data_IF_405458460210
#
_entry.id   IF_405458460210
#
_cell.length_a   1.000
_cell.length_b   1.000
_cell.length_c   1.000
_cell.angle_alpha   90.00
_cell.angle_beta   90.00
_cell.angle_gamma   90.00
#
_symmetry.space_group_name_H-M   'P 1'
#
loop_
_entity.id
_entity.type
_entity.pdbx_description
1 polymer ?
#
# COMPACT_ATOMS: atom_id res chain seq x y z
N UNK A 1 4.72 -7.35 -8.16
CA UNK A 1 3.57 -6.66 -8.64
C UNK A 1 2.39 -7.53 -9.33
N UNK A 2 1.58 -6.95 -9.68
CA UNK A 2 0.12 -7.22 -10.21
C UNK A 2 -0.15 -7.10 -11.78
N UNK A 3 0.23 -6.11 -12.14
CA UNK A 3 -0.25 -5.51 -13.76
C UNK A 3 0.72 -6.43 -14.63
N UNK A 4 -0.31 -6.77 -15.65
CA UNK A 4 0.61 -7.72 -16.58
C UNK A 4 1.98 -7.29 -17.11
N UNK A 5 1.79 -6.08 -17.58
CA UNK A 5 3.07 -5.06 -17.87
C UNK A 5 4.37 -5.44 -16.96
N UNK A 6 4.22 -5.26 -15.59
CA UNK A 6 4.93 -5.44 -14.59
C UNK A 6 5.44 -7.30 -14.37
N UNK A 7 4.48 -7.78 -14.15
CA UNK A 7 4.69 -9.49 -13.93
C UNK A 7 5.57 -9.71 -15.17
N UNK A 8 5.40 -9.24 -16.56
CA UNK A 8 6.43 -9.43 -17.50
C UNK A 8 7.73 -8.86 -17.66
N UNK A 9 8.18 -7.52 -16.93
CA UNK A 9 9.02 -7.24 -16.48
C UNK A 9 9.89 -7.91 -15.52
N UNK A 10 8.93 -8.01 -14.41
CA UNK A 10 9.87 -8.76 -12.97
C UNK A 10 10.22 -10.14 -13.78
N UNK A 11 9.45 -11.04 -14.81
CA UNK A 11 10.01 -12.05 -15.30
C UNK A 11 11.20 -12.04 -16.04
N UNK A 12 11.66 -11.28 -17.04
CA UNK A 12 13.01 -10.88 -17.57
C UNK A 12 14.07 -10.54 -16.75
N UNK A 13 13.59 -9.99 -15.67
CA UNK A 13 14.64 -9.76 -14.34
C UNK A 13 15.16 -10.38 -14.16
N UNK A 14 14.43 -11.79 -13.52
CA UNK A 14 14.47 -12.60 -13.41
C UNK A 14 15.31 -13.96 -14.09
N UNK A 15 15.01 -13.66 -15.46
CA UNK A 15 15.67 -14.82 -16.12
C UNK A 15 17.04 -13.95 -16.60
N UNK A 16 17.28 -12.90 -16.95
CA UNK A 16 18.68 -12.15 -17.10
C UNK A 16 19.63 -12.62 -15.65
N UNK A 17 18.89 -12.41 -14.61
CA UNK A 17 19.48 -12.46 -13.45
C UNK A 17 20.10 -14.24 -13.11
N UNK A 18 19.59 -15.13 -13.74
CA UNK A 18 19.54 -16.09 -13.40
C UNK A 18 20.55 -16.65 -13.85
N UNK A 19 20.67 -16.27 -15.97
CA UNK A 19 21.27 -16.52 -16.48
C UNK A 19 23.07 -16.01 -16.19
N UNK A 20 23.29 -14.91 -15.33
CA UNK A 20 24.40 -14.75 -15.19
C UNK A 20 25.06 -14.96 -13.44
N UNK A 21 23.99 -15.83 -12.83
CA UNK A 21 24.77 -16.23 -11.69
C UNK A 21 24.44 -15.64 -10.49
N UNK A 22 23.26 -14.53 -10.65
CA UNK A 22 22.51 -13.48 -9.33
C UNK A 22 21.71 -14.20 -8.80
N UNK A 23 21.62 -14.69 -7.92
CA UNK A 23 20.35 -14.45 -6.74
C UNK A 23 19.23 -13.83 -7.02
N UNK A 24 18.23 -14.08 -6.94
CA UNK A 24 16.96 -13.02 -6.95
C UNK A 24 15.85 -13.19 -6.01
N UNK A 25 16.17 -12.73 -4.63
CA UNK A 25 14.63 -12.90 -4.00
C UNK A 25 13.59 -11.99 -4.29
N UNK A 26 12.20 -12.49 -4.31
CA UNK A 26 11.17 -11.56 -4.58
C UNK A 26 10.45 -11.68 -3.33
N UNK A 27 9.41 -10.41 -3.27
CA UNK A 27 8.53 -9.95 -1.70
C UNK A 27 7.49 -9.59 -2.35
N UNK A 28 5.93 -10.07 -1.43
CA UNK A 28 4.76 -9.47 -1.57
C UNK A 28 4.89 -8.73 -0.67
N UNK A 29 4.95 -7.15 -0.76
CA UNK A 29 5.13 -6.19 0.08
C UNK A 29 3.80 -4.67 -0.37
N UNK A 30 3.18 -4.84 -1.42
CA UNK A 30 2.21 -4.06 -2.07
C UNK A 30 1.06 -4.32 -1.40
N UNK A 31 0.58 -5.51 -0.44
CA UNK A 31 -1.07 -5.80 0.03
C UNK A 31 -0.40 -6.98 1.04
N UNK A 32 -1.38 -7.29 2.22
CA UNK A 32 -1.32 -7.80 3.29
C UNK A 32 -1.04 -8.86 3.02
N UNK A 33 -2.16 -9.55 2.19
CA UNK A 33 -2.16 -11.20 2.09
C UNK A 33 -2.24 -11.28 1.03
N UNK A 34 -0.87 -12.03 0.75
CA UNK A 34 -0.49 -12.59 -1.48
C UNK A 34 -2.33 -12.73 -1.74
N UNK A 35 -1.57 -12.39 -2.94
CA UNK A 35 -2.89 -12.72 -4.06
C UNK A 35 -3.48 -13.66 -4.37
N UNK A 36 -4.71 -14.58 -4.05
CA UNK A 36 -5.12 -15.45 -4.47
C UNK A 36 -4.59 -16.16 -3.21
N UNK A 37 -4.27 -16.15 -2.01
CA UNK A 37 -4.16 -16.99 -1.11
C UNK A 37 -5.50 -17.16 0.10
N UNK A 38 -6.10 -15.94 -0.02
CA UNK A 38 -7.80 -16.14 0.47
C UNK A 38 -8.50 -16.79 -0.69
N UNK A 39 -8.98 -17.93 0.41
CA UNK A 39 -10.06 -18.56 -1.09
C UNK A 39 -11.57 -18.84 -0.56
N UNK A 40 -12.86 -18.92 -1.26
CA UNK A 40 -13.96 -19.14 -0.90
C UNK A 40 -13.82 -20.75 -0.32
N UNK A 41 -14.88 -20.66 0.75
CA UNK A 41 -14.65 -22.56 0.87
C UNK A 41 -14.74 -23.77 0.25
N UNK A 42 -14.96 -22.92 -1.39
CA UNK A 42 -15.39 -23.77 -2.69
C UNK A 42 -13.69 -23.70 -3.51
N UNK A 43 -13.22 -23.16 -3.01
CA UNK A 43 -11.34 -23.14 -3.45
C UNK A 43 -11.43 -21.85 -4.42
N UNK A 44 -12.34 -21.25 -4.51
CA UNK A 44 -12.56 -20.06 -5.57
C UNK A 44 -12.32 -18.91 -5.10
N UNK A 45 -11.92 -17.86 -6.14
CA UNK A 45 -11.32 -16.32 -5.51
C UNK A 45 -12.71 -15.62 -5.07
N UNK A 46 -12.36 -14.55 -4.27
CA UNK A 46 -14.04 -13.46 -3.74
C UNK A 46 -14.34 -12.69 -5.20
N UNK A 47 -15.50 -12.79 -5.29
CA UNK A 47 -16.27 -11.77 -6.13
C UNK A 47 -16.88 -10.72 -5.48
N UNK A 48 -17.42 -11.24 -4.18
CA UNK A 48 -18.10 -10.01 -3.21
C UNK A 48 -17.10 -9.99 -1.65
N UNK A 49 -17.27 -8.53 -2.06
CA UNK A 49 -16.44 -7.75 -0.58
C UNK A 49 -16.66 -8.08 0.83
N UNK A 50 -18.00 -8.63 1.04
CA UNK A 50 -17.96 -8.60 2.44
C UNK A 50 -17.68 -10.18 2.80
N UNK A 51 -18.28 -11.12 2.40
CA UNK A 51 -17.30 -12.29 2.91
C UNK A 51 -15.95 -12.12 2.98
N UNK A 52 -14.71 -11.66 1.45
CA UNK A 52 -13.76 -11.45 1.64
C UNK A 52 -13.40 -10.74 2.91
N UNK A 53 -13.92 -9.36 2.95
CA UNK A 53 -13.35 -8.89 4.44
C UNK A 53 -13.26 -9.61 5.96
N UNK A 54 -14.41 -10.22 5.78
CA UNK A 54 -14.30 -11.31 7.15
C UNK A 54 -13.18 -12.78 6.93
N UNK A 55 -13.01 -13.33 6.06
CA UNK A 55 -12.19 -14.34 5.64
C UNK A 55 -10.71 -13.25 6.07
N UNK A 56 -10.53 -12.13 5.39
CA UNK A 56 -9.35 -11.18 5.37
C UNK A 56 -9.25 -10.77 6.81
N UNK A 57 -9.72 -10.70 7.81
CA UNK A 57 -9.56 -10.17 8.80
C UNK A 57 -9.61 -11.70 9.81
N UNK A 58 -10.61 -12.60 9.53
CA UNK A 58 -9.77 -14.11 10.64
C UNK A 58 -9.01 -14.90 10.08
N UNK A 59 -8.30 -14.46 8.91
CA UNK A 59 -6.68 -15.30 8.71
C UNK A 59 -5.41 -13.69 9.15
N UNK A 60 -6.36 -12.38 9.13
CA UNK A 60 -4.88 -11.50 9.69
C UNK A 60 -3.73 -12.06 10.73
N UNK A 61 -2.77 -12.02 10.48
CA UNK A 61 -1.72 -12.30 11.60
C UNK A 61 -1.15 -11.28 12.00
N UNK A 62 -1.01 -11.18 13.25
CA UNK A 62 -0.41 -9.54 13.86
C UNK A 62 1.33 -9.53 13.30
N UNK A 63 2.18 -10.70 12.84
CA UNK A 63 3.41 -10.54 12.11
C UNK A 63 3.68 -9.66 11.26
N UNK A 64 2.17 -9.96 10.47
CA UNK A 64 1.65 -9.28 8.83
C UNK A 64 1.91 -7.57 9.18
N UNK A 65 1.19 -7.13 9.95
CA UNK A 65 1.52 -6.01 10.68
C UNK A 65 2.45 -5.54 11.28
N UNK A 66 3.81 -6.43 11.38
CA UNK A 66 4.91 -5.62 11.80
C UNK A 66 6.00 -5.14 10.87
N UNK A 67 6.08 -3.36 11.16
CA UNK A 67 6.83 -2.72 10.57
C UNK A 67 7.90 -2.88 10.71
N UNK A 68 9.07 -3.32 9.32
CA UNK A 68 9.85 -3.60 9.62
C UNK A 68 11.15 -2.13 9.47
N UNK A 69 11.97 -2.00 10.63
CA UNK A 69 12.89 -0.84 10.72
C UNK A 69 14.08 -0.80 9.91
N UNK A 70 14.13 0.63 9.05
CA UNK A 70 14.62 0.50 8.07
C UNK A 70 16.24 0.14 8.77
N UNK A 71 17.20 -0.41 7.65
CA UNK A 71 18.34 -1.29 7.76
C UNK A 71 19.27 0.33 8.14
N UNK A 72 20.17 0.44 8.60
CA UNK A 72 21.21 1.30 8.97
C UNK A 72 21.99 1.15 7.63
N UNK A 73 22.29 2.58 7.38
CA UNK A 73 22.76 2.29 6.06
C UNK A 73 24.41 2.42 6.28
N UNK A 74 24.68 0.75 5.74
CA UNK A 74 26.43 0.61 5.97
C UNK A 74 26.92 1.67 4.73
N UNK A 75 27.58 2.34 5.60
CA UNK A 75 28.45 3.36 4.55
C UNK A 75 29.09 2.66 3.49
N UNK A 76 29.02 2.94 2.22
CA UNK A 76 29.76 2.66 0.73
C UNK A 76 28.94 1.46 0.05
N UNK A 77 27.88 1.99 -0.18
CA UNK A 77 27.16 1.64 -1.27
C UNK A 77 27.24 3.16 -2.33
N UNK A 78 27.97 3.85 -2.62
CA UNK A 78 27.98 4.62 -3.38
C UNK A 78 28.08 4.44 -5.38
N UNK A 79 27.01 3.42 -5.37
CA UNK A 79 26.69 3.19 -6.96
C UNK A 79 26.76 4.56 -7.39
N UNK A 80 27.75 4.58 -9.04
CA UNK A 80 27.86 5.83 -9.78
C UNK A 80 26.93 5.86 -10.38
N UNK A 81 25.92 6.82 -9.84
CA UNK A 81 24.71 7.16 -10.50
C UNK A 81 24.78 8.16 -11.94
N UNK A 82 24.06 7.78 -13.04
CA UNK A 82 23.85 8.58 -14.11
C UNK A 82 23.03 9.83 -13.02
N UNK A 83 23.60 11.20 -13.62
CA UNK A 83 23.51 12.21 -12.84
C UNK A 83 21.68 12.30 -13.18
N UNK A 84 21.33 12.77 -11.64
CA UNK A 84 19.95 12.41 -11.47
C UNK A 84 19.21 13.18 -12.43
N UNK A 85 19.99 14.89 -12.47
CA UNK A 85 19.57 16.11 -13.32
C UNK A 85 19.26 15.99 -14.54
N UNK A 86 20.10 15.19 -15.60
CA UNK A 86 19.00 15.05 -16.73
C UNK A 86 18.05 14.60 -16.97
N UNK A 87 17.46 13.17 -15.87
CA UNK A 87 16.22 13.16 -16.06
C UNK A 87 15.16 13.80 -15.78
N UNK A 88 15.38 14.64 -14.31
CA UNK A 88 14.31 15.37 -13.70
C UNK A 88 13.73 16.77 -14.67
N UNK A 89 14.62 17.15 -15.47
CA UNK A 89 14.75 18.27 -16.47
C UNK A 89 13.58 17.32 -17.67
N UNK A 90 13.03 16.45 -18.12
CA UNK A 90 12.33 15.87 -18.82
C UNK A 90 11.30 15.63 -17.75
N UNK A 91 10.88 15.53 -16.64
CA UNK A 91 9.58 15.26 -15.91
C UNK A 91 9.45 16.47 -14.77
N UNK A 92 9.55 18.04 -15.00
CA UNK A 92 9.37 18.78 -14.35
C UNK A 92 8.02 18.71 -15.04
N UNK A 93 6.92 18.87 -14.02
CA UNK A 93 5.44 19.04 -14.06
C UNK A 93 4.89 20.30 -13.31
N UNK A 94 4.02 20.90 -13.77
CA UNK A 94 3.53 21.59 -12.98
C UNK A 94 2.36 21.25 -11.92
N UNK A 95 2.36 20.04 -11.52
CA UNK A 95 1.69 19.12 -10.73
C UNK A 95 2.29 18.68 -9.36
N UNK A 96 3.53 18.70 -9.43
CA UNK A 96 4.70 18.60 -8.30
C UNK A 96 3.95 19.07 -6.97
N UNK A 97 3.75 20.31 -7.02
CA UNK A 97 3.67 20.88 -5.67
C UNK A 97 1.86 20.79 -4.90
N UNK A 98 1.05 20.26 -5.86
CA UNK A 98 -0.12 19.33 -5.43
C UNK A 98 -0.22 18.11 -4.52
N UNK A 99 1.50 17.20 -5.06
CA UNK A 99 1.95 15.85 -4.27
C UNK A 99 2.99 16.28 -3.48
N UNK A 100 3.15 16.81 -2.73
CA UNK A 100 4.72 16.75 -2.13
C UNK A 100 5.01 15.60 -1.64
N UNK A 101 6.29 15.35 -2.20
CA UNK A 101 7.46 14.27 -2.18
C UNK A 101 8.14 13.52 -0.74
N UNK A 102 7.85 12.61 -0.15
CA UNK A 102 9.16 12.42 0.99
C UNK A 102 7.69 11.22 1.43
N UNK A 103 8.41 10.22 2.63
CA UNK A 103 8.12 9.54 3.70
C UNK A 103 7.68 10.28 4.10
N UNK A 104 8.75 10.96 5.33
CA UNK A 104 8.34 11.75 6.19
C UNK A 104 7.06 13.00 6.33
N UNK A 105 6.73 13.44 4.85
CA UNK A 105 5.88 14.23 4.60
C UNK A 105 4.17 13.20 4.58
N UNK A 106 4.28 12.41 4.36
CA UNK A 106 3.45 11.39 3.40
C UNK A 106 2.76 10.73 5.31
N UNK A 107 3.41 10.38 5.66
CA UNK A 107 3.61 9.68 7.27
C UNK A 107 3.24 10.68 8.19
N UNK A 108 3.43 12.04 7.88
CA UNK A 108 3.03 12.95 8.95
C UNK A 108 1.23 13.34 8.57
N UNK A 109 1.06 13.23 6.98
CA UNK A 109 -0.16 13.84 6.37
C UNK A 109 -1.20 12.86 6.93
N UNK A 110 -0.84 11.46 7.00
CA UNK A 110 -1.88 10.48 7.21
C UNK A 110 -2.25 10.72 9.01
N UNK A 111 -1.01 10.85 9.83
CA UNK A 111 -1.04 11.05 10.93
C UNK A 111 -2.57 12.09 11.71
N UNK A 112 -2.31 13.27 10.70
CA UNK A 112 -3.54 14.57 10.38
C UNK A 112 -4.52 14.06 10.07
N UNK A 113 -4.52 13.07 8.68
CA UNK A 113 -5.85 12.48 8.52
C UNK A 113 -6.70 11.71 9.50
N UNK A 114 -6.03 10.56 10.43
CA UNK A 114 -6.59 9.92 11.05
C UNK A 114 -6.89 10.64 12.63
N UNK A 115 -6.62 11.19 12.87
CA UNK A 115 -6.70 12.17 14.30
C UNK A 115 -8.21 13.33 13.50
N UNK A 116 -7.91 13.99 12.71
CA UNK A 116 -9.12 15.50 12.24
C UNK A 116 -9.81 15.31 11.26
N UNK A 117 -9.74 13.73 10.25
CA UNK A 117 -11.25 13.58 9.50
C UNK A 117 -11.13 12.23 9.96
N UNK A 118 -10.51 11.29 9.98
CA UNK A 118 -10.62 9.79 10.24
C UNK A 118 -12.02 9.51 11.06
N UNK A 119 -12.38 9.79 11.66
CA UNK A 119 -13.01 9.29 12.55
C UNK A 119 -14.43 9.68 12.00
N UNK A 120 -14.61 10.98 11.02
CA UNK A 120 -15.87 10.97 10.54
C UNK A 120 -16.21 10.47 9.25
N UNK A 121 -14.84 10.05 8.45
CA UNK A 121 -14.59 9.60 7.03
C UNK A 121 -15.87 8.79 6.47
N UNK A 122 -16.55 7.81 7.21
CA UNK A 122 -17.38 7.10 6.63
C UNK A 122 -18.83 7.62 6.04
N UNK A 123 -19.13 9.33 6.67
CA UNK A 123 -20.18 10.37 6.44
C UNK A 123 -19.39 11.43 5.21
N UNK A 124 -18.89 11.74 5.92
CA UNK A 124 -18.12 12.96 4.82
C UNK A 124 -17.51 12.44 3.46
N UNK A 125 -16.98 11.48 3.27
CA UNK A 125 -16.29 10.98 2.03
C UNK A 125 -17.46 11.29 0.98
N UNK A 126 -18.76 11.11 1.09
CA UNK A 126 -19.75 11.17 0.07
C UNK A 126 -20.03 12.52 -0.71
N UNK A 127 -19.21 13.18 -0.10
CA UNK A 127 -19.34 15.05 -0.39
C UNK A 127 -18.43 15.69 -0.87
N UNK A 128 -18.12 15.25 -2.22
CA UNK A 128 -16.93 15.94 -2.98
C UNK A 128 -16.17 17.33 -2.52
N UNK A 129 -17.33 18.25 -2.27
CA UNK A 129 -16.80 19.66 -2.25
C UNK A 129 -16.53 19.64 -0.89
N UNK A 130 -16.49 18.57 0.34
CA UNK A 130 -15.49 18.67 1.32
C UNK A 130 -14.46 17.81 1.32
N UNK A 131 -12.96 18.42 1.73
CA UNK A 131 -11.67 18.04 2.02
C UNK A 131 -12.15 16.57 2.79
N UNK A 132 -12.57 15.93 2.92
CA UNK A 132 -12.63 14.35 3.91
C UNK A 132 -11.97 13.25 3.08
N UNK A 133 -11.28 12.93 2.12
CA UNK A 133 -10.84 12.00 2.26
C UNK A 133 -9.48 11.76 1.85
N UNK A 134 -8.37 10.69 2.16
CA UNK A 134 -7.25 10.23 2.17
C UNK A 134 -6.35 11.24 0.81
N UNK A 135 -6.91 10.99 0.83
CA UNK A 135 -5.91 10.99 -1.33
C UNK A 135 -4.99 10.19 -1.42
N UNK A 136 -4.61 9.29 -0.86
CA UNK A 136 -3.47 8.51 -0.56
C UNK A 136 -3.14 7.81 -2.11
N UNK A 137 -4.00 7.17 -2.98
CA UNK A 137 -3.56 6.58 -3.84
C UNK A 137 -2.43 6.78 -4.84
N UNK A 138 -2.22 8.17 -4.93
CA UNK A 138 -0.70 8.15 -5.48
C UNK A 138 0.61 7.75 -4.99
N UNK A 139 0.61 7.95 -3.91
CA UNK A 139 1.56 7.83 -2.44
C UNK A 139 1.58 6.01 -2.19
N UNK A 140 0.87 5.40 -2.29
CA UNK A 140 0.66 3.92 -2.34
C UNK A 140 0.70 3.23 -3.95
N UNK A 141 0.28 3.91 -4.51
CA UNK A 141 1.01 2.99 -6.30
C UNK A 141 2.27 3.16 -6.43
N UNK A 142 3.17 4.50 -5.75
CA UNK A 142 4.23 5.16 -5.84
C UNK A 142 5.45 4.07 -5.02
N UNK A 143 4.55 3.79 -3.91
CA UNK A 143 5.55 2.74 -3.02
C UNK A 143 6.14 3.67 -1.79
N UNK A 144 5.43 4.86 -2.08
CA UNK A 144 5.91 5.80 -0.73
C UNK A 144 5.27 5.89 0.49
N UNK A 145 4.20 5.08 0.40
CA UNK A 145 3.67 4.54 2.02
C UNK A 145 3.24 3.24 1.62
N UNK A 146 3.27 2.10 2.09
CA UNK A 146 2.65 1.01 2.23
C UNK A 146 1.30 1.17 2.65
N UNK A 147 0.37 -0.28 2.52
CA UNK A 147 -1.08 -0.41 2.79
C UNK A 147 -0.99 -0.86 3.84
N UNK A 148 0.49 -1.85 4.69
CA UNK A 148 0.25 -2.20 5.91
C UNK A 148 0.51 -1.22 6.94
N UNK A 149 1.49 0.06 6.94
CA UNK A 149 1.86 1.29 7.10
C UNK A 149 0.60 1.95 7.83
N UNK A 150 -0.79 1.68 6.75
CA UNK A 150 -2.08 3.02 7.33
C UNK A 150 -2.51 1.69 7.98
N UNK A 151 -2.35 0.41 7.91
CA UNK A 151 -3.37 -0.23 8.77
C UNK A 151 -3.16 -0.15 10.35
N UNK A 152 -1.93 -0.32 10.21
CA UNK A 152 -0.87 0.03 11.72
C UNK A 152 -1.21 1.18 12.34
N UNK A 153 -1.15 2.20 11.55
CA UNK A 153 -1.73 3.45 12.00
C UNK A 153 -3.12 3.91 11.76
N UNK A 154 -4.33 3.18 11.58
CA UNK A 154 -5.67 2.90 11.82
C UNK A 154 -5.78 2.19 13.10
N UNK A 155 -4.70 1.21 13.19
CA UNK A 155 -5.10 0.54 14.68
C UNK A 155 -4.66 1.42 15.70
N UNK A 156 -3.68 2.26 15.73
CA UNK A 156 -3.27 2.80 16.99
C UNK A 156 -4.39 4.16 17.14
N UNK A 157 -4.90 4.88 15.82
CA UNK A 157 -5.91 5.71 16.34
C UNK A 157 -7.20 5.21 16.79
N UNK A 158 -7.88 4.03 16.67
CA UNK A 158 -8.93 3.36 16.85
C UNK A 158 -8.95 2.37 17.92
N UNK A 159 -8.03 2.36 19.01
CA UNK A 159 -7.79 1.77 20.12
C UNK A 159 -7.32 -0.08 19.82
N UNK A 160 -6.33 -0.12 18.88
CA UNK A 160 -5.96 -0.99 18.65
C UNK A 160 -6.92 -1.97 17.92
N UNK A 161 -7.96 -1.66 17.40
CA UNK A 161 -9.14 -2.49 16.36
C UNK A 161 -8.56 -1.65 15.08
N UNK A 162 -9.50 -2.30 14.04
CA UNK A 162 -9.28 -2.60 12.87
C UNK A 162 -10.62 -2.39 11.59
N UNK A 163 -11.43 -3.79 12.14
CA UNK A 163 -12.36 -4.24 12.31
C UNK A 163 -13.94 -3.54 13.17
N UNK A 164 -13.65 -3.20 14.16
CA UNK A 164 -14.47 -2.61 15.41
C UNK A 164 -14.16 -1.23 15.70
N UNK A 165 -14.86 -0.58 16.60
CA UNK A 165 -14.31 0.52 17.01
C UNK A 165 -15.25 1.88 16.68
N UNK A 166 -14.43 3.09 15.88
CA UNK A 166 -14.40 4.37 15.42
C UNK A 166 -15.11 3.93 13.89
N UNK A 167 -16.81 4.04 13.47
CA UNK A 167 -16.85 3.45 12.32
C UNK A 167 -16.20 4.53 10.99
N UNK A 168 -15.95 5.53 11.02
CA UNK A 168 -14.76 6.34 9.88
C UNK A 168 -13.73 5.71 9.95
N UNK A 169 -12.85 5.14 10.75
CA UNK A 169 -11.57 4.31 10.85
C UNK A 169 -11.91 3.14 10.52
N UNK A 170 -12.97 2.31 10.51
CA UNK A 170 -13.20 1.11 10.53
C UNK A 170 -13.58 1.30 8.95
N UNK A 171 -14.43 2.18 8.50
CA UNK A 171 -14.83 2.31 7.09
C UNK A 171 -13.38 2.70 6.03
N UNK A 172 -12.45 3.41 6.43
CA UNK A 172 -11.57 4.00 5.57
C UNK A 172 -10.26 2.57 6.23
N UNK A 173 -10.18 1.90 6.50
CA UNK A 173 -9.27 0.54 6.72
C UNK A 173 -10.20 -0.44 5.12
N UNK A 174 -11.35 -0.44 4.92
CA UNK A 174 -12.27 -0.91 4.17
C UNK A 174 -12.43 -0.36 2.93
N UNK A 175 -11.53 0.51 3.03
CA UNK A 175 -11.44 1.47 1.35
C UNK A 175 -9.92 0.68 0.81
N UNK A 176 -8.81 0.70 1.92
CA UNK A 176 -7.67 -0.08 1.76
C UNK A 176 -7.30 -1.28 1.42
N UNK A 177 -9.05 -2.27 2.01
CA UNK A 177 -8.98 -3.81 1.80
C UNK A 177 -9.34 -3.60 0.35
N UNK A 178 -9.81 -3.21 -0.22
CA UNK A 178 -10.57 -3.05 -1.60
C UNK A 178 -9.87 -3.20 -2.13
N UNK A 179 -8.39 -2.41 -2.53
CA UNK A 179 -7.68 -2.96 -3.56
C UNK A 179 -6.69 -3.73 -2.77
N UNK A 180 -6.95 -4.55 -1.92
CA UNK A 180 -6.52 -6.09 -1.92
C UNK A 180 -7.40 -7.09 -2.56
N UNK A 181 -8.96 -6.89 -2.74
CA UNK A 181 -9.89 -7.59 -3.34
C UNK A 181 -9.56 -7.60 -5.10
N UNK A 182 -9.67 -6.30 -5.37
CA UNK A 182 -9.35 -5.91 -7.08
C UNK A 182 -7.88 -6.68 -7.48
N UNK A 183 -6.84 -6.86 -6.63
CA UNK A 183 -5.81 -7.31 -6.91
C UNK A 183 -6.01 -8.62 -7.26
N UNK A 184 -7.00 -9.64 -6.64
CA UNK A 184 -7.50 -11.12 -6.53
C UNK A 184 -7.99 -11.03 -7.26
N UNK A 185 -9.28 -10.49 -8.01
CA UNK A 185 -10.05 -10.84 -8.67
C UNK A 185 -10.07 -11.06 -10.20
N UNK A 186 -8.59 -10.03 -10.26
CA UNK A 186 -8.31 -9.84 -11.75
C UNK A 186 -6.78 -10.93 -12.16
N UNK A 187 -6.49 -11.79 -11.34
CA UNK A 187 -5.63 -13.01 -11.45
C UNK A 187 -5.68 -14.30 -11.86
#
# INVERSE_FOLDING_TARGET
EYPINELEREREIYTKFKENNIGVFAYHDQVIHEPGSLKTQTGNNFSVYSPFKRKWFAELLDEQLDILEIPQKKKEMVMPGTELSEFLDEFSHDYADQWPAGEEYIQNYIDEFLKFKGTTYKVKRNFPAIDATAKLSPYINAGVVSSKWCLVKAKEYNNDLLDDGNKGLVHWVSEILWSCLLYTSDA
#
